data_IF_856572434685
#
_entry.id   IF_856572434685
#
_cell.length_a   1.000
_cell.length_b   1.000
_cell.length_c   1.000
_cell.angle_alpha   90.00
_cell.angle_beta   90.00
_cell.angle_gamma   90.00
#
_symmetry.space_group_name_H-M   'P 1'
#
loop_
_entity.id
_entity.type
_entity.pdbx_description
1 polymer ?
#
# COMPACT_ATOMS: atom_id res chain seq x y z
N UNK A 1 11.58 -15.66 -3.15
CA UNK A 1 11.10 -16.51 -2.31
C UNK A 1 9.62 -15.96 -1.53
N UNK A 2 8.78 -17.31 -1.74
CA UNK A 2 7.55 -16.96 -0.46
C UNK A 2 7.56 -18.36 0.83
N UNK A 3 7.38 -17.51 2.27
CA UNK A 3 7.78 -18.38 3.15
C UNK A 3 6.20 -18.58 3.48
N UNK A 4 5.84 -19.88 2.42
CA UNK A 4 4.77 -20.62 3.30
C UNK A 4 5.35 -21.85 4.57
N UNK A 5 6.29 -22.65 4.55
CA UNK A 5 6.21 -22.60 6.14
C UNK A 5 6.62 -21.69 7.04
N UNK A 6 7.61 -20.52 6.57
CA UNK A 6 7.59 -19.48 7.61
C UNK A 6 6.55 -18.58 7.88
N UNK A 7 5.75 -18.67 7.01
CA UNK A 7 4.34 -17.44 7.67
C UNK A 7 3.34 -18.46 8.15
N UNK A 8 3.38 -19.59 9.08
CA UNK A 8 2.54 -20.41 9.95
C UNK A 8 3.61 -19.87 10.73
N UNK A 9 4.69 -19.53 11.13
CA UNK A 9 5.67 -19.45 12.37
C UNK A 9 5.15 -17.61 12.87
N UNK A 10 5.44 -17.20 11.73
CA UNK A 10 5.33 -15.60 11.90
C UNK A 10 6.78 -14.88 12.61
N UNK A 11 7.29 -14.03 11.58
CA UNK A 11 8.82 -13.48 12.05
C UNK A 11 8.07 -12.35 13.43
N UNK A 12 9.08 -12.50 14.24
CA UNK A 12 9.11 -11.51 15.56
C UNK A 12 10.27 -10.37 15.50
N UNK A 13 10.74 -10.16 13.90
CA UNK A 13 12.07 -8.90 13.92
C UNK A 13 11.21 -7.96 13.90
N UNK A 14 11.63 -6.72 14.83
CA UNK A 14 11.19 -5.42 15.39
C UNK A 14 9.80 -5.74 15.69
N UNK A 15 8.81 -6.40 16.00
CA UNK A 15 7.52 -6.72 16.37
C UNK A 15 7.22 -6.66 18.45
N UNK A 16 6.26 -6.07 18.28
CA UNK A 16 5.91 -5.96 19.90
C UNK A 16 4.77 -6.72 20.22
N UNK A 17 4.77 -7.50 19.60
CA UNK A 17 3.21 -8.70 20.03
C UNK A 17 3.49 -9.89 18.72
N UNK A 18 3.05 -11.36 20.07
CA UNK A 18 2.81 -12.75 19.43
C UNK A 18 1.76 -12.19 18.06
N UNK A 19 2.06 -13.48 16.91
CA UNK A 19 1.13 -13.40 15.36
C UNK A 19 0.36 -14.59 15.49
N UNK A 20 -0.69 -13.75 14.93
CA UNK A 20 -1.84 -14.93 14.74
C UNK A 20 -1.25 -15.93 13.74
N UNK A 21 -1.95 -17.28 14.32
CA UNK A 21 -1.38 -18.45 13.45
C UNK A 21 -2.38 -18.68 12.05
N UNK A 22 -1.99 -18.13 10.74
CA UNK A 22 -2.80 -18.55 9.19
C UNK A 22 -3.19 -19.78 9.01
N UNK A 23 -4.36 -20.23 9.35
CA UNK A 23 -4.84 -21.60 8.07
C UNK A 23 -3.87 -22.00 6.73
N UNK A 24 -3.64 -22.69 6.55
CA UNK A 24 -3.22 -23.45 5.08
C UNK A 24 -3.84 -22.79 4.11
N UNK A 25 -5.35 -23.32 3.94
CA UNK A 25 -5.99 -22.38 2.67
C UNK A 25 -5.80 -20.78 2.33
N UNK A 26 -5.60 -20.23 3.67
CA UNK A 26 -5.28 -19.06 4.01
C UNK A 26 -3.72 -18.29 3.31
N UNK A 27 -3.55 -19.28 3.95
CA UNK A 27 -1.92 -19.12 3.62
C UNK A 27 -1.23 -19.24 1.88
N UNK A 28 -2.09 -20.38 1.50
CA UNK A 28 -2.35 -20.69 -0.08
C UNK A 28 -2.87 -19.86 -1.04
N UNK A 29 -3.79 -18.79 -0.51
CA UNK A 29 -4.78 -17.47 -1.03
C UNK A 29 -3.35 -16.91 -1.20
N UNK A 30 -3.33 -16.42 -0.33
CA UNK A 30 -1.32 -15.32 -0.19
C UNK A 30 -0.52 -15.44 -0.92
N UNK A 31 -0.05 -16.62 -0.61
CA UNK A 31 0.92 -16.69 -1.31
C UNK A 31 0.53 -16.79 -3.26
N UNK A 32 -0.43 -16.98 -3.85
CA UNK A 32 -0.97 -17.02 -4.92
C UNK A 32 -1.14 -15.22 -5.41
N UNK A 33 -1.91 -14.39 -4.28
CA UNK A 33 -1.63 -13.00 -4.55
C UNK A 33 -0.89 -12.41 -4.95
N UNK A 34 0.64 -12.64 -3.46
CA UNK A 34 2.14 -12.24 -4.02
C UNK A 34 2.28 -12.57 -5.28
N UNK A 35 2.43 -13.60 -5.46
CA UNK A 35 3.14 -15.01 -7.19
C UNK A 35 2.70 -13.40 -7.97
N UNK A 36 1.27 -13.26 -8.08
CA UNK A 36 0.93 -12.66 -8.89
C UNK A 36 1.28 -11.15 -9.12
N UNK A 37 1.69 -10.55 -8.00
CA UNK A 37 2.11 -9.10 -7.58
C UNK A 37 3.52 -9.31 -8.23
N UNK A 38 4.66 -10.56 -7.52
CA UNK A 38 5.65 -10.44 -7.81
C UNK A 38 6.13 -10.64 -9.45
N UNK A 39 5.12 -11.27 -10.42
CA UNK A 39 5.06 -11.36 -11.69
C UNK A 39 5.30 -10.52 -12.48
N UNK A 40 4.33 -8.90 -12.16
CA UNK A 40 4.67 -7.95 -12.60
C UNK A 40 6.12 -6.88 -12.15
N UNK A 41 6.71 -7.67 -11.67
CA UNK A 41 8.10 -6.87 -10.90
C UNK A 41 9.10 -7.12 -11.51
N UNK A 42 8.95 -8.86 -12.02
CA UNK A 42 10.67 -10.00 -12.15
C UNK A 42 9.90 -10.88 -13.50
N UNK A 43 10.44 -10.94 -14.26
CA UNK A 43 10.49 -11.58 -15.32
C UNK A 43 10.71 -13.07 -15.35
N UNK A 44 9.56 -13.83 -15.03
CA UNK A 44 9.44 -14.99 -14.81
C UNK A 44 9.75 -16.22 -15.95
N UNK A 45 8.86 -15.82 -17.28
CA UNK A 45 9.32 -16.59 -18.59
C UNK A 45 10.42 -16.29 -19.10
N UNK A 46 11.27 -15.50 -19.20
CA UNK A 46 12.21 -15.19 -19.63
C UNK A 46 13.11 -16.64 -20.02
N UNK A 47 13.90 -16.88 -20.76
CA UNK A 47 14.68 -17.74 -21.57
C UNK A 47 16.25 -18.02 -20.93
N UNK A 48 16.52 -16.33 -20.91
CA UNK A 48 17.80 -16.23 -19.84
C UNK A 48 18.31 -17.24 -18.76
N UNK A 49 19.70 -17.22 -18.72
CA UNK A 49 20.23 -17.36 -17.36
C UNK A 49 19.61 -17.16 -15.73
N UNK A 50 19.19 -16.03 -15.99
CA UNK A 50 18.89 -15.12 -15.38
C UNK A 50 17.32 -14.98 -14.84
N UNK A 51 16.36 -15.93 -15.56
CA UNK A 51 15.52 -15.33 -15.32
C UNK A 51 14.83 -15.98 -13.45
N UNK A 52 13.20 -14.90 -13.50
CA UNK A 52 13.47 -15.16 -11.85
C UNK A 52 12.78 -16.54 -11.62
N UNK A 53 13.40 -16.86 -10.04
CA UNK A 53 12.59 -18.62 -9.68
C UNK A 53 11.70 -18.36 -8.64
N UNK A 54 10.27 -18.53 -8.59
CA UNK A 54 9.63 -18.42 -7.72
C UNK A 54 9.72 -19.67 -6.51
N UNK A 55 10.12 -19.51 -5.68
CA UNK A 55 10.09 -20.80 -4.98
C UNK A 55 9.68 -20.62 -3.17
N UNK A 56 9.29 -21.62 -2.83
CA UNK A 56 8.49 -21.64 -1.53
C UNK A 56 9.24 -22.56 -0.32
N UNK A 57 9.84 -22.08 0.36
CA UNK A 57 9.90 -22.93 1.26
C UNK A 57 9.31 -24.12 2.15
N UNK A 58 7.96 -23.82 1.53
CA UNK A 58 7.05 -25.34 2.19
C UNK A 58 7.52 -26.25 1.57
N UNK A 59 8.60 -26.44 0.66
CA UNK A 59 8.60 -27.45 -0.49
C UNK A 59 9.50 -28.18 0.26
N UNK A 60 10.53 -27.87 0.82
CA UNK A 60 11.46 -28.67 2.34
C UNK A 60 11.19 -28.59 3.30
N UNK A 61 10.41 -27.76 3.82
CA UNK A 61 9.98 -27.75 5.36
C UNK A 61 8.91 -28.73 5.59
N UNK A 62 7.98 -29.25 5.18
CA UNK A 62 6.62 -29.83 5.22
C UNK A 62 7.20 -31.06 5.63
N UNK A 63 8.27 -32.09 5.55
CA UNK A 63 8.63 -32.71 5.59
C UNK A 63 10.01 -33.25 6.38
N UNK A 64 10.01 -32.41 6.58
CA UNK A 64 11.76 -32.33 7.60
C UNK A 64 11.13 -31.91 9.11
N UNK A 65 11.44 -33.62 9.72
CA UNK A 65 10.65 -33.86 10.92
C UNK A 65 11.62 -33.27 11.86
N UNK A 66 11.13 -33.08 13.13
CA UNK A 66 11.66 -31.75 14.22
C UNK A 66 12.89 -32.62 14.86
N UNK A 67 12.92 -33.69 14.64
CA UNK A 67 14.07 -34.56 14.95
C UNK A 67 15.09 -34.09 14.11
N UNK A 68 15.15 -34.44 12.90
CA UNK A 68 16.20 -34.32 12.33
C UNK A 68 17.03 -32.46 12.01
N UNK A 69 15.52 -31.68 11.97
CA UNK A 69 15.87 -30.48 11.97
C UNK A 69 16.29 -29.94 13.23
N UNK A 70 16.27 -30.09 14.27
CA UNK A 70 16.92 -29.96 15.61
C UNK A 70 18.61 -30.57 15.51
N UNK A 71 18.85 -31.99 15.42
CA UNK A 71 20.04 -32.41 14.73
C UNK A 71 21.03 -31.97 13.78
N UNK A 72 20.35 -31.82 12.63
CA UNK A 72 21.01 -31.02 11.28
C UNK A 72 21.46 -29.64 11.59
N UNK A 73 20.57 -28.72 12.18
CA UNK A 73 20.46 -27.33 11.68
C UNK A 73 20.41 -26.90 13.10
N UNK A 74 19.65 -27.10 14.43
CA UNK A 74 19.63 -26.55 15.68
C UNK A 74 21.31 -26.74 16.09
N UNK A 75 21.91 -27.55 16.38
CA UNK A 75 23.29 -28.06 16.66
C UNK A 75 24.25 -27.35 16.36
N UNK A 76 24.43 -26.08 15.11
CA UNK A 76 25.02 -25.55 14.72
C UNK A 76 24.92 -23.88 14.83
N UNK A 77 23.49 -23.88 15.40
CA UNK A 77 23.11 -22.27 16.15
C UNK A 77 23.28 -22.27 17.61
N UNK A 78 24.03 -21.37 18.07
CA UNK A 78 24.04 -21.72 19.80
C UNK A 78 22.62 -20.54 20.40
N UNK A 79 22.38 -21.16 21.65
CA UNK A 79 21.00 -20.34 21.85
C UNK A 79 21.80 -19.16 22.30
N UNK A 80 22.84 -19.03 23.18
CA UNK A 80 23.95 -17.18 22.91
C UNK A 80 23.83 -16.64 22.19
N UNK A 81 23.82 -17.20 20.52
CA UNK A 81 23.98 -15.76 19.26
C UNK A 81 22.74 -16.12 19.10
N UNK A 82 21.26 -16.62 19.43
CA UNK A 82 20.18 -16.34 18.74
C UNK A 82 19.98 -15.23 20.01
N UNK A 83 20.04 -15.31 20.57
CA UNK A 83 19.56 -14.24 21.98
C UNK A 83 20.45 -12.73 22.02
N UNK A 84 21.59 -13.09 21.52
CA UNK A 84 22.33 -11.55 21.36
C UNK A 84 21.49 -10.71 19.64
N UNK A 85 20.72 -10.93 19.19
CA UNK A 85 20.14 -10.52 17.93
C UNK A 85 19.53 -9.35 18.50
N UNK A 86 19.34 -8.18 18.11
CA UNK A 86 18.49 -7.14 18.47
C UNK A 86 16.99 -7.40 18.70
N UNK A 87 16.19 -8.26 17.66
CA UNK A 87 15.35 -8.11 17.70
C UNK A 87 14.24 -9.35 18.87
N UNK A 88 15.29 -9.98 19.20
CA UNK A 88 14.94 -11.05 20.73
C UNK A 88 15.33 -10.34 21.68
N UNK A 89 16.57 -9.70 21.84
CA UNK A 89 17.03 -8.94 22.91
C UNK A 89 16.09 -8.00 23.33
N UNK A 90 15.29 -7.29 22.44
CA UNK A 90 13.96 -6.32 22.37
C UNK A 90 13.26 -7.02 23.11
N UNK A 91 12.64 -7.64 23.09
CA UNK A 91 11.45 -8.86 23.36
C UNK A 91 11.69 -10.05 24.74
N UNK A 92 12.69 -10.22 25.09
CA UNK A 92 13.07 -10.80 26.41
C UNK A 92 14.26 -9.68 27.12
N UNK A 93 13.89 -8.53 27.13
CA UNK A 93 14.40 -7.53 28.16
C UNK A 93 13.71 -7.68 29.70
N UNK A 94 14.02 -6.93 30.33
CA UNK A 94 13.47 -6.96 31.83
C UNK A 94 11.79 -6.04 31.52
N UNK A 95 12.45 -5.43 30.70
CA UNK A 95 10.99 -4.00 30.35
C UNK A 95 9.99 -4.83 29.53
N UNK A 96 10.32 -5.99 29.10
CA UNK A 96 8.97 -6.06 27.93
C UNK A 96 8.28 -7.31 28.58
N UNK A 97 6.58 -6.82 28.67
CA UNK A 97 5.67 -7.68 28.89
C UNK A 97 5.05 -9.08 28.28
N UNK A 98 5.61 -9.19 27.22
CA UNK A 98 4.95 -9.68 25.71
C UNK A 98 5.56 -11.20 26.06
N UNK A 99 6.73 -11.39 26.54
CA UNK A 99 7.62 -12.38 26.21
C UNK A 99 7.80 -12.76 24.87
N UNK A 100 8.69 -13.89 24.32
CA UNK A 100 8.08 -14.81 23.20
C UNK A 100 8.53 -16.12 23.31
N UNK A 101 8.03 -16.92 23.21
CA UNK A 101 7.46 -18.05 22.45
C UNK A 101 8.29 -19.06 21.83
N UNK A 102 8.70 -20.34 21.79
CA UNK A 102 9.27 -21.09 21.46
C UNK A 102 9.49 -21.30 19.65
N UNK A 103 8.28 -21.24 19.60
CA UNK A 103 7.52 -20.65 18.06
C UNK A 103 8.59 -19.88 17.27
N UNK A 104 8.55 -18.93 17.85
CA UNK A 104 9.05 -17.57 17.27
C UNK A 104 10.21 -17.28 17.37
N UNK A 105 10.65 -17.60 18.68
CA UNK A 105 12.45 -18.02 18.93
C UNK A 105 13.08 -18.55 17.69
N UNK A 106 12.22 -19.96 17.33
CA UNK A 106 12.83 -20.87 16.04
C UNK A 106 12.66 -20.43 14.58
N UNK A 107 12.23 -19.20 14.93
CA UNK A 107 12.01 -18.50 13.00
C UNK A 107 13.24 -18.57 12.60
N UNK A 108 14.17 -17.94 13.18
CA UNK A 108 15.35 -17.33 12.73
C UNK A 108 16.54 -19.26 11.88
N UNK A 109 16.39 -19.73 12.65
CA UNK A 109 16.71 -21.37 12.20
C UNK A 109 15.75 -21.32 11.18
N UNK A 110 14.70 -20.83 10.75
CA UNK A 110 14.05 -22.34 9.53
C UNK A 110 14.32 -20.41 8.41
N UNK A 111 14.14 -19.33 8.76
CA UNK A 111 15.05 -18.42 7.46
C UNK A 111 16.39 -18.94 7.17
N UNK A 112 17.50 -19.28 7.98
CA UNK A 112 18.76 -19.30 8.25
C UNK A 112 18.94 -20.95 6.94
N UNK A 113 17.94 -22.00 7.30
CA UNK A 113 18.02 -22.97 6.57
C UNK A 113 17.66 -22.59 5.23
N UNK A 114 16.30 -21.54 5.00
CA UNK A 114 16.50 -21.46 3.83
C UNK A 114 17.41 -20.62 2.99
N UNK A 115 18.30 -19.97 3.38
CA UNK A 115 19.24 -19.66 2.93
C UNK A 115 20.02 -20.59 2.48
N UNK A 116 20.40 -21.61 3.74
CA UNK A 116 21.43 -22.34 3.43
C UNK A 116 20.75 -23.64 2.06
N UNK A 117 19.50 -23.74 2.49
CA UNK A 117 19.13 -24.88 1.48
C UNK A 117 19.13 -23.95 -0.20
N UNK A 118 18.59 -22.92 -0.47
CA UNK A 118 19.04 -22.03 -1.45
C UNK A 118 20.44 -21.70 -2.64
N UNK A 119 21.27 -22.05 -1.18
CA UNK A 119 22.96 -21.86 -1.53
C UNK A 119 23.24 -23.27 -2.26
N UNK A 120 22.65 -24.41 -1.75
CA UNK A 120 23.27 -26.03 -2.11
C UNK A 120 22.13 -26.09 -3.04
N UNK A 121 21.07 -25.79 -3.66
CA UNK A 121 20.24 -25.94 -4.69
C UNK A 121 20.44 -25.70 -5.86
N UNK A 122 20.23 -23.82 -5.42
CA UNK A 122 20.32 -22.78 -6.87
C UNK A 122 21.57 -21.78 -6.43
N UNK A 123 22.45 -22.09 -5.83
CA UNK A 123 23.93 -21.37 -5.94
C UNK A 123 23.24 -20.38 -5.51
N UNK A 124 22.90 -20.03 -4.54
CA UNK A 124 22.23 -18.43 -3.87
C UNK A 124 23.23 -18.02 -3.06
N UNK A 125 24.23 -16.79 -3.51
CA UNK A 125 25.37 -16.28 -2.67
C UNK A 125 25.06 -14.93 -1.97
N UNK A 126 24.08 -14.70 -2.22
CA UNK A 126 22.84 -13.35 -1.53
C UNK A 126 21.90 -13.39 -1.23
N UNK A 127 21.61 -12.84 0.22
CA UNK A 127 20.22 -12.76 -0.04
C UNK A 127 20.19 -11.27 0.85
N UNK A 128 19.17 -10.83 0.15
CA UNK A 128 18.24 -9.43 0.38
C UNK A 128 17.42 -8.94 1.36
N UNK A 129 17.10 -7.94 2.01
CA UNK A 129 16.11 -7.47 2.61
C UNK A 129 15.61 -6.55 3.67
N UNK A 130 14.88 -6.30 3.92
CA UNK A 130 14.78 -4.75 4.87
C UNK A 130 15.56 -5.05 6.01
N UNK A 131 15.88 -3.82 6.70
CA UNK A 131 16.91 -3.35 7.93
C UNK A 131 16.51 -4.60 8.86
N UNK A 132 15.28 -4.70 8.88
CA UNK A 132 14.68 -5.64 10.02
C UNK A 132 14.80 -7.24 9.97
N UNK A 133 15.63 -7.64 9.28
CA UNK A 133 15.89 -8.83 8.39
C UNK A 133 17.49 -9.01 8.79
N UNK A 134 18.18 -8.36 9.23
CA UNK A 134 19.67 -8.13 9.14
C UNK A 134 20.21 -9.41 10.06
N UNK A 135 19.32 -9.91 11.51
CA UNK A 135 19.62 -10.60 12.54
C UNK A 135 19.36 -12.01 11.83
N UNK A 136 17.82 -12.49 10.98
CA UNK A 136 17.97 -13.57 10.33
C UNK A 136 18.96 -13.50 8.88
N UNK A 137 18.79 -12.82 8.36
CA UNK A 137 19.70 -13.24 7.25
C UNK A 137 21.54 -13.84 7.78
N UNK A 138 22.03 -12.92 8.96
CA UNK A 138 22.99 -13.49 9.06
C UNK A 138 23.36 -14.78 9.87
N UNK A 139 22.24 -14.76 10.58
CA UNK A 139 22.02 -16.68 10.99
C UNK A 139 22.31 -17.18 9.96
N UNK A 140 21.72 -17.39 8.26
CA UNK A 140 21.72 -18.14 7.08
C UNK A 140 23.42 -18.16 6.77
N UNK A 141 23.80 -16.92 6.62
CA UNK A 141 25.38 -17.13 6.40
C UNK A 141 25.88 -17.67 7.32
N UNK A 142 25.76 -17.50 8.63
CA UNK A 142 26.66 -18.91 9.81
C UNK A 142 26.24 -19.66 9.68
N UNK A 143 24.98 -20.22 9.28
CA UNK A 143 24.68 -22.07 9.34
C UNK A 143 25.44 -22.05 7.81
N UNK A 144 25.53 -21.28 6.66
CA UNK A 144 26.37 -21.99 5.45
C UNK A 144 27.68 -21.94 5.72
N UNK A 145 28.52 -20.85 6.42
CA UNK A 145 29.77 -21.20 7.10
C UNK A 145 30.04 -22.76 8.00
N UNK A 146 29.00 -22.97 8.87
CA UNK A 146 29.05 -24.18 10.02
C UNK A 146 28.93 -25.49 9.24
N UNK A 147 28.05 -25.42 8.54
CA UNK A 147 27.90 -26.71 8.15
C UNK A 147 28.38 -26.79 7.06
N UNK A 148 28.80 -26.00 6.09
CA UNK A 148 29.57 -26.23 4.40
C UNK A 148 30.87 -25.84 4.52
N UNK A 149 31.14 -25.24 5.23
CA UNK A 149 31.86 -24.11 5.45
C UNK A 149 32.46 -22.86 4.25
N UNK A 150 31.26 -22.63 3.01
CA UNK A 150 31.11 -22.46 2.29
C UNK A 150 31.12 -20.62 2.59
N UNK A 151 30.85 -19.38 1.09
CA UNK A 151 30.30 -18.16 1.81
C UNK A 151 29.37 -17.66 1.04
N UNK A 152 28.50 -16.82 1.87
CA UNK A 152 27.49 -16.24 1.06
C UNK A 152 27.16 -14.64 2.42
N UNK A 153 26.90 -14.03 1.41
CA UNK A 153 26.65 -12.38 1.55
C UNK A 153 25.19 -12.07 2.13
N UNK A 154 25.33 -10.76 2.67
CA UNK A 154 24.14 -10.20 3.79
C UNK A 154 23.65 -8.89 2.42
N UNK A 155 22.66 -8.34 2.43
CA UNK A 155 22.74 -6.91 1.86
C UNK A 155 21.26 -6.02 2.85
N UNK A 156 21.48 -5.54 3.11
CA UNK A 156 19.73 -5.10 3.87
C UNK A 156 19.31 -3.28 3.48
N UNK A 157 18.49 -2.98 3.08
CA UNK A 157 18.02 -2.01 2.60
C UNK A 157 17.53 -1.27 4.07
N UNK A 158 17.86 0.67 4.02
CA UNK A 158 17.45 0.75 5.13
C UNK A 158 15.72 1.04 5.40
N UNK A 159 15.76 1.52 6.21
CA UNK A 159 13.29 1.60 6.37
C UNK A 159 13.34 2.79 6.04
N UNK A 160 12.64 3.17 5.33
CA UNK A 160 11.92 4.01 4.35
C UNK A 160 10.77 4.42 5.91
N UNK A 161 11.42 6.44 5.86
CA UNK A 161 11.05 6.99 6.56
C UNK A 161 11.01 8.52 5.72
N UNK A 162 9.64 8.68 6.43
CA UNK A 162 9.11 9.98 5.81
C UNK A 162 10.31 11.36 6.43
N UNK A 163 10.35 12.47 5.88
CA UNK A 163 11.20 13.45 6.52
C UNK A 163 10.49 13.89 7.99
N UNK A 164 9.44 13.59 8.21
CA UNK A 164 8.36 13.99 9.30
C UNK A 164 8.75 13.07 10.69
N UNK A 165 9.20 11.85 10.32
CA UNK A 165 10.09 10.82 11.21
C UNK A 165 8.56 9.78 11.10
N UNK A 166 7.73 9.77 10.67
CA UNK A 166 6.53 8.93 10.32
C UNK A 166 7.24 7.96 9.35
N UNK A 167 6.64 6.63 9.80
CA UNK A 167 6.69 5.31 9.00
C UNK A 167 6.50 5.54 7.55
N UNK A 168 6.93 5.35 6.44
CA UNK A 168 6.32 5.15 5.37
C UNK A 168 4.98 4.36 5.03
N UNK A 169 4.31 4.38 3.98
CA UNK A 169 3.50 4.21 3.45
C UNK A 169 2.14 3.60 4.50
N UNK A 170 2.11 4.60 5.44
CA UNK A 170 1.20 4.65 6.76
C UNK A 170 0.09 5.54 6.55
N UNK A 171 -0.74 5.85 5.79
CA UNK A 171 -1.89 7.31 6.15
C UNK A 171 -2.93 6.84 7.10
N UNK A 172 -3.52 8.12 7.06
CA UNK A 172 -4.71 8.43 8.27
C UNK A 172 -5.85 7.21 7.91
N UNK A 173 -6.19 6.57 6.34
CA UNK A 173 -6.74 5.70 5.85
C UNK A 173 -6.15 4.19 6.27
N UNK A 174 -5.19 3.87 6.53
CA UNK A 174 -4.56 2.81 6.11
C UNK A 174 -3.40 2.64 5.63
N UNK A 175 -3.16 1.25 5.11
CA UNK A 175 -1.94 0.71 4.44
C UNK A 175 -2.38 1.33 2.89
N UNK A 176 -0.96 1.59 1.78
CA UNK A 176 -0.96 1.63 0.83
C UNK A 176 -0.69 0.29 -0.22
N UNK A 177 -1.84 -0.52 -0.57
CA UNK A 177 -1.64 -1.76 -1.16
C UNK A 177 -1.45 -1.70 -2.44
N UNK A 178 -0.59 -2.97 -2.71
CA UNK A 178 -0.10 -2.75 -4.66
C UNK A 178 -1.60 -3.13 -5.22
N UNK A 179 -2.76 -4.11 -4.59
CA UNK A 179 -3.35 -5.01 -5.01
C UNK A 179 -4.86 -3.63 -5.31
N UNK A 180 -5.39 -3.55 -6.83
CA UNK A 180 -6.18 -2.35 -6.70
C UNK A 180 -7.35 -2.36 -6.20
N UNK A 181 -7.53 -3.88 -5.79
CA UNK A 181 -9.14 -3.58 -4.98
C UNK A 181 -8.97 -3.00 -3.39
N UNK A 182 -7.62 -3.07 -3.03
CA UNK A 182 -7.82 -2.34 -1.67
C UNK A 182 -7.02 -1.08 -1.66
N UNK A 183 -5.97 -1.02 -2.83
CA UNK A 183 -6.19 0.35 -3.01
C UNK A 183 -6.20 0.97 -4.33
N UNK A 184 -7.11 1.57 -4.89
CA UNK A 184 -7.34 2.17 -6.28
C UNK A 184 -6.16 2.47 -7.07
N UNK A 185 -6.08 2.59 -8.11
CA UNK A 185 -4.65 3.11 -9.17
C UNK A 185 -5.08 4.59 -8.74
N UNK A 186 -6.69 5.41 -8.88
CA UNK A 186 -6.15 6.82 -8.49
C UNK A 186 -5.89 7.13 -7.21
N UNK A 187 -6.03 6.59 -5.75
CA UNK A 187 -5.65 6.81 -4.51
C UNK A 187 -4.15 6.43 -4.59
N UNK A 188 -3.59 5.38 -5.18
CA UNK A 188 -2.13 4.97 -5.34
C UNK A 188 -1.61 6.40 -5.56
N UNK A 189 -2.09 6.73 -6.94
CA UNK A 189 -1.61 8.25 -7.42
C UNK A 189 -1.45 9.98 -6.76
N UNK A 190 -2.56 9.58 -5.87
CA UNK A 190 -2.54 10.45 -5.09
C UNK A 190 -1.72 10.31 -4.02
N UNK A 191 -1.94 9.14 -3.62
CA UNK A 191 -0.53 8.66 -2.68
C UNK A 191 1.06 9.79 -2.69
N UNK A 192 1.18 9.64 -4.06
CA UNK A 192 2.67 10.21 -4.27
C UNK A 192 2.92 11.12 -4.95
N UNK A 193 1.51 11.53 -5.50
CA UNK A 193 1.13 13.52 -5.62
C UNK A 193 1.56 14.09 -4.33
N UNK A 194 0.87 13.40 -3.43
CA UNK A 194 1.10 14.39 -2.01
C UNK A 194 2.08 13.56 -1.21
N UNK A 195 3.45 13.23 -1.67
CA UNK A 195 4.85 13.06 -0.25
C UNK A 195 5.31 14.64 -1.00
N UNK A 196 5.70 14.89 0.30
CA UNK A 196 6.78 16.22 0.56
C UNK A 196 7.60 16.23 -0.65
N UNK A 197 8.13 17.44 -1.09
CA UNK A 197 8.83 17.80 -1.54
C UNK A 197 10.59 17.11 -1.44
N UNK A 198 10.82 17.19 -0.16
CA UNK A 198 12.10 16.48 0.28
C UNK A 198 11.84 15.04 0.04
N UNK A 199 10.60 14.33 0.54
CA UNK A 199 10.27 13.08 0.51
C UNK A 199 10.42 12.33 -0.60
N UNK A 200 9.54 13.41 -1.66
CA UNK A 200 9.94 12.84 -3.40
C UNK A 200 11.27 12.59 -3.93
N UNK A 201 12.00 13.61 -3.37
CA UNK A 201 13.23 13.52 -3.84
C UNK A 201 14.13 12.53 -2.99
N UNK A 202 14.22 11.81 -2.23
CA UNK A 202 14.48 10.66 -1.50
C UNK A 202 13.75 9.31 -2.54
N UNK A 203 12.61 9.54 -2.43
CA UNK A 203 11.36 8.45 -3.06
C UNK A 203 11.75 8.06 -4.46
N UNK A 204 11.98 8.78 -5.13
CA UNK A 204 12.68 9.20 -6.70
C UNK A 204 14.17 7.90 -7.09
N UNK A 205 14.49 8.57 -5.89
CA UNK A 205 15.87 7.64 -6.13
C UNK A 205 15.83 5.88 -5.16
N UNK A 206 14.71 5.89 -4.81
CA UNK A 206 14.26 4.25 -4.57
C UNK A 206 13.41 3.53 -4.77
N UNK A 207 12.33 3.61 -5.59
CA UNK A 207 11.29 3.47 -6.34
C UNK A 207 11.13 3.52 -7.50
N UNK A 208 12.30 3.78 -8.55
CA UNK A 208 12.69 4.13 -10.28
C UNK A 208 13.64 4.09 -10.28
N UNK A 209 13.33 3.15 -11.81
CA UNK A 209 14.42 2.81 -12.34
C UNK A 209 14.93 3.73 -13.32
N UNK A 210 14.82 5.24 -12.98
CA UNK A 210 15.59 6.23 -13.80
C UNK A 210 17.11 6.47 -13.50
N UNK A 211 18.02 6.52 -14.42
CA UNK A 211 18.85 7.34 -14.34
C UNK A 211 18.88 8.42 -13.63
N UNK A 212 20.48 8.17 -13.00
CA UNK A 212 20.85 8.88 -11.86
C UNK A 212 20.98 10.50 -12.67
N UNK A 213 21.87 10.80 -13.63
CA UNK A 213 21.24 11.96 -14.48
C UNK A 213 20.25 12.70 -14.61
N UNK A 214 19.19 11.62 -14.89
CA UNK A 214 17.64 12.21 -15.15
C UNK A 214 17.02 12.97 -13.98
N UNK A 215 17.22 11.92 -12.79
CA UNK A 215 17.21 12.24 -11.40
C UNK A 215 17.29 13.17 -10.85
N UNK A 216 18.95 13.56 -10.93
CA UNK A 216 19.56 15.23 -10.40
C UNK A 216 18.65 16.10 -11.42
N UNK A 217 18.74 16.15 -12.60
CA UNK A 217 18.30 16.99 -13.36
C UNK A 217 16.70 17.32 -12.87
N UNK A 218 15.53 16.37 -12.79
CA UNK A 218 14.06 16.52 -12.34
C UNK A 218 14.50 17.33 -10.60
N UNK A 219 15.31 16.77 -9.96
CA UNK A 219 15.49 17.63 -8.62
C UNK A 219 16.16 18.97 -9.24
N UNK A 220 16.97 19.56 -9.60
CA UNK A 220 16.93 21.44 -10.29
C UNK A 220 16.05 21.80 -10.45
N UNK A 221 15.23 20.89 -11.65
CA UNK A 221 14.14 22.10 -11.97
C UNK A 221 12.70 22.11 -11.24
N UNK A 222 12.32 20.48 -10.10
CA UNK A 222 11.58 20.74 -9.31
C UNK A 222 12.09 21.89 -7.84
N UNK A 223 13.59 21.96 -8.07
CA UNK A 223 13.87 23.70 -7.10
C UNK A 223 13.48 24.44 -7.50
N UNK A 224 13.45 24.53 -8.61
CA UNK A 224 13.55 26.08 -9.61
C UNK A 224 12.10 26.37 -9.02
N UNK A 225 10.80 25.09 -9.34
CA UNK A 225 10.01 25.46 -9.52
C UNK A 225 8.52 24.92 -8.60
N UNK A 226 8.84 24.72 -7.21
CA UNK A 226 8.02 23.58 -6.84
C UNK A 226 6.77 23.53 -6.77
N UNK A 227 5.85 24.57 -6.87
CA UNK A 227 4.51 24.62 -7.36
C UNK A 227 4.03 23.50 -8.34
N UNK A 228 5.07 23.26 -9.27
CA UNK A 228 4.77 22.30 -10.52
C UNK A 228 4.63 20.91 -9.95
N UNK A 229 5.27 20.44 -8.78
CA UNK A 229 5.38 18.92 -8.60
C UNK A 229 5.84 17.96 -9.33
N UNK A 230 7.24 18.56 -9.85
CA UNK A 230 7.69 17.79 -11.18
C UNK A 230 8.26 16.21 -10.49
N UNK A 231 8.68 16.37 -9.49
CA UNK A 231 9.33 15.42 -8.90
C UNK A 231 7.62 14.36 -8.18
N UNK A 232 7.30 14.66 -7.78
CA UNK A 232 5.71 13.99 -7.55
C UNK A 232 4.96 13.32 -8.51
N UNK A 233 4.90 14.34 -9.60
CA UNK A 233 4.34 13.97 -10.80
C UNK A 233 5.36 12.76 -11.91
N UNK A 234 6.40 13.01 -11.55
CA UNK A 234 7.54 11.75 -12.28
C UNK A 234 7.22 10.73 -11.20
N UNK A 235 7.36 10.28 -10.12
CA UNK A 235 7.44 9.62 -9.24
C UNK A 235 5.87 9.00 -9.21
N UNK A 236 4.82 9.34 -9.24
CA UNK A 236 3.70 8.65 -9.12
C UNK A 236 3.32 7.93 -11.02
N UNK A 237 3.91 8.72 -11.64
CA UNK A 237 4.24 8.24 -13.10
C UNK A 237 4.64 6.66 -13.08
N UNK A 238 6.16 6.89 -12.70
CA UNK A 238 7.11 5.72 -12.51
C UNK A 238 6.43 4.55 -11.69
N UNK A 239 5.94 4.75 -10.47
CA UNK A 239 5.52 3.69 -9.73
C UNK A 239 4.32 3.37 -9.93
N UNK A 240 3.59 4.26 -10.62
CA UNK A 240 1.89 3.47 -10.83
C UNK A 240 2.01 2.63 -12.27
N UNK A 241 2.53 3.07 -13.08
CA UNK A 241 3.19 2.38 -14.51
C UNK A 241 3.63 1.21 -14.10
N UNK A 242 4.65 0.95 -13.06
CA UNK A 242 5.34 -0.20 -12.59
C UNK A 242 4.16 -0.96 -11.73
N UNK A 243 3.61 -0.92 -11.24
CA UNK A 243 2.31 -1.72 -10.19
C UNK A 243 1.00 -1.88 -10.84
N UNK A 244 0.45 -0.45 -11.43
CA UNK A 244 -0.91 -0.96 -12.32
C UNK A 244 -0.60 -0.76 -13.97
N UNK A 245 -0.40 -0.35 -14.32
CA UNK A 245 0.18 -0.27 -15.86
C UNK A 245 0.28 1.66 -16.36
N UNK A 246 0.08 1.66 -17.67
CA UNK A 246 0.23 3.10 -18.18
C UNK A 246 -0.92 3.56 -18.25
N UNK A 247 -1.58 2.06 -18.79
CA UNK A 247 -3.61 3.04 -19.09
C UNK A 247 -4.24 3.18 -17.51
N UNK A 248 -3.63 2.63 -16.65
CA UNK A 248 -3.87 3.02 -15.18
C UNK A 248 -3.54 4.26 -14.63
N UNK A 249 -2.58 4.70 -14.95
CA UNK A 249 -1.75 5.64 -14.45
C UNK A 249 -2.39 7.14 -15.40
N UNK A 250 -3.19 6.83 -16.14
CA UNK A 250 -3.64 7.71 -17.55
C UNK A 250 -4.94 8.00 -17.07
N UNK A 251 -5.83 7.29 -17.04
CA UNK A 251 -7.03 6.62 -16.10
C UNK A 251 -7.22 7.75 -15.13
N UNK A 252 -6.07 7.68 -13.98
CA UNK A 252 -6.47 8.03 -12.40
C UNK A 252 -5.98 9.62 -12.87
N UNK A 253 -4.74 9.75 -13.95
CA UNK A 253 -4.48 11.26 -13.89
C UNK A 253 -5.38 12.14 -14.84
N UNK A 254 -6.43 11.51 -15.91
CA UNK A 254 -7.53 11.99 -16.58
C UNK A 254 -8.37 12.34 -14.70
N UNK A 255 -8.81 11.18 -14.72
CA UNK A 255 -10.24 11.48 -13.34
C UNK A 255 -9.31 12.41 -12.22
N UNK A 256 -8.32 12.93 -11.98
CA UNK A 256 -7.73 13.74 -11.60
C UNK A 256 -8.25 15.25 -12.25
N UNK A 257 -7.87 15.31 -13.43
CA UNK A 257 -8.17 16.61 -13.90
C UNK A 257 -9.47 16.51 -14.05
N UNK A 258 -10.67 15.72 -13.87
CA UNK A 258 -11.69 16.35 -14.23
C UNK A 258 -12.49 16.38 -12.65
N UNK A 259 -12.07 15.61 -11.99
CA UNK A 259 -12.48 16.05 -10.63
C UNK A 259 -11.94 17.50 -10.03
N UNK A 260 -10.81 18.23 -10.15
CA UNK A 260 -10.29 19.11 -9.87
C UNK A 260 -10.24 20.17 -10.89
N UNK A 261 -9.73 19.85 -12.13
CA UNK A 261 -9.76 20.73 -13.45
C UNK A 261 -11.43 21.42 -13.63
N UNK A 262 -11.28 22.36 -14.69
CA UNK A 262 -12.39 23.47 -14.69
C UNK A 262 -13.40 22.30 -15.90
N UNK A 263 -13.67 20.98 -15.63
CA UNK A 263 -14.46 20.43 -16.32
C UNK A 263 -15.65 20.53 -16.04
N UNK A 264 -16.98 20.48 -17.57
CA UNK A 264 -17.53 21.13 -16.54
C UNK A 264 -18.51 19.75 -16.14
N UNK A 265 -19.89 20.15 -15.54
CA UNK A 265 -21.05 19.10 -15.30
C UNK A 265 -21.35 18.10 -16.50
N UNK A 266 -21.53 18.06 -17.97
CA UNK A 266 -21.80 17.96 -19.02
C UNK A 266 -20.98 16.92 -18.98
N UNK A 267 -19.16 17.16 -18.97
CA UNK A 267 -18.07 16.13 -19.14
C UNK A 267 -18.79 14.56 -18.35
N UNK A 268 -19.05 14.98 -16.97
CA UNK A 268 -19.03 14.36 -15.87
C UNK A 268 -20.56 13.00 -16.56
N UNK A 269 -21.49 13.73 -17.35
CA UNK A 269 -22.52 13.29 -17.69
C UNK A 269 -22.30 12.27 -18.63
N UNK A 270 -21.29 12.13 -19.48
CA UNK A 270 -20.67 11.71 -20.90
C UNK A 270 -20.08 10.41 -20.65
N UNK A 271 -19.33 10.40 -19.37
CA UNK A 271 -18.78 9.20 -19.14
C UNK A 271 -19.74 8.41 -18.92
N UNK A 272 -19.57 6.54 -19.35
CA UNK A 272 -20.20 5.79 -18.61
C UNK A 272 -20.55 5.77 -17.39
N UNK A 273 -21.59 4.61 -16.40
CA UNK A 273 -21.46 4.87 -15.16
C UNK A 273 -20.37 4.08 -14.41
N UNK A 274 -19.46 3.16 -15.01
CA UNK A 274 -18.66 2.41 -14.79
C UNK A 274 -17.36 3.46 -14.41
N UNK A 275 -16.58 4.11 -15.42
CA UNK A 275 -15.67 5.27 -15.33
C UNK A 275 -16.20 6.00 -14.61
N UNK A 276 -17.49 6.54 -14.72
CA UNK A 276 -17.71 7.83 -13.57
C UNK A 276 -17.62 7.35 -11.89
N UNK A 277 -17.84 5.90 -11.86
CA UNK A 277 -17.90 5.42 -10.50
C UNK A 277 -16.03 5.34 -10.10
N UNK A 278 -15.45 4.79 -11.16
CA UNK A 278 -14.01 4.59 -11.00
C UNK A 278 -13.30 5.88 -10.38
N UNK A 279 -13.83 7.38 -10.96
CA UNK A 279 -13.37 8.63 -10.83
C UNK A 279 -13.40 8.62 -9.32
N UNK A 280 -14.78 8.41 -8.63
CA UNK A 280 -14.94 8.42 -7.73
C UNK A 280 -14.35 7.62 -6.90
N UNK A 281 -13.64 6.18 -6.80
CA UNK A 281 -13.48 5.32 -5.93
C UNK A 281 -12.21 5.58 -4.77
N UNK A 282 -13.02 5.98 -3.85
CA UNK A 282 -11.96 6.36 -2.79
C UNK A 282 -12.41 8.00 -2.14
N UNK A 283 -13.84 8.80 -2.82
CA UNK A 283 -13.92 9.88 -2.04
C UNK A 283 -15.23 9.19 -1.42
N UNK A 284 -15.31 9.55 -0.34
CA UNK A 284 -16.79 9.49 0.69
C UNK A 284 -17.56 9.56 -0.26
N UNK A 285 -18.54 8.33 0.36
CA UNK A 285 -20.19 7.75 -0.64
C UNK A 285 -20.91 8.09 0.88
N UNK A 286 -22.09 8.57 0.31
CA UNK A 286 -22.98 8.51 1.17
C UNK A 286 -24.37 7.81 0.33
N UNK A 287 -25.15 7.03 1.01
CA UNK A 287 -26.15 7.05 0.65
C UNK A 287 -27.28 7.27 1.46
N UNK A 288 -28.98 7.81 0.75
CA UNK A 288 -29.93 8.23 0.99
C UNK A 288 -30.88 7.90 -0.20
N UNK A 289 -31.80 7.79 0.19
CA UNK A 289 -33.18 7.50 -0.77
C UNK A 289 -33.47 8.53 -1.79
N UNK A 290 -33.58 7.81 -3.20
CA UNK A 290 -34.54 8.34 -3.93
C UNK A 290 -35.10 9.30 -3.94
N UNK A 291 -36.36 8.30 -3.12
CA UNK A 291 -37.57 9.31 -2.41
C UNK A 291 -37.39 10.97 -2.20
N UNK A 292 -36.40 11.21 -1.54
CA UNK A 292 -35.97 12.66 -1.05
C UNK A 292 -36.14 13.13 -2.53
N UNK A 293 -35.01 12.87 -3.05
CA UNK A 293 -35.25 13.62 -4.60
C UNK A 293 -36.49 13.70 -5.38
N UNK A 294 -37.23 12.56 -5.36
CA UNK A 294 -38.64 12.55 -6.00
C UNK A 294 -39.40 13.73 -5.31
N UNK A 295 -39.54 13.99 -4.10
CA UNK A 295 -40.34 14.90 -3.44
C UNK A 295 -39.55 16.23 -3.23
N UNK A 296 -38.46 16.57 -3.57
CA UNK A 296 -37.53 17.53 -3.47
C UNK A 296 -36.94 17.85 -1.98
N UNK A 297 -36.05 17.50 -1.96
CA UNK A 297 -35.32 17.57 -0.79
C UNK A 297 -34.32 18.98 -0.56
N UNK A 298 -34.40 19.85 0.64
CA UNK A 298 -33.80 20.79 0.50
C UNK A 298 -32.22 20.66 0.31
N UNK A 299 -31.06 21.14 0.51
CA UNK A 299 -29.71 21.30 -0.05
C UNK A 299 -29.24 20.32 1.46
N UNK A 300 -29.73 21.64 2.96
CA UNK A 300 -29.55 21.79 3.84
C UNK A 300 -29.64 20.30 4.63
N UNK A 301 -30.74 20.03 4.48
CA UNK A 301 -31.59 18.60 5.07
C UNK A 301 -30.90 17.41 4.43
N UNK A 302 -30.60 17.55 3.58
CA UNK A 302 -29.52 16.26 2.55
C UNK A 302 -28.32 16.11 3.03
N UNK A 303 -27.75 17.51 2.89
CA UNK A 303 -26.16 17.44 3.26
C UNK A 303 -25.45 17.52 4.59
N UNK A 304 -26.78 17.96 5.72
CA UNK A 304 -26.45 18.20 6.76
C UNK A 304 -27.18 16.70 8.05
N UNK A 305 -28.09 16.16 7.28
CA UNK A 305 -29.05 15.07 8.34
C UNK A 305 -28.76 13.91 7.32
N UNK A 306 -29.14 13.80 6.67
CA UNK A 306 -29.25 12.27 5.26
C UNK A 306 -28.23 11.97 5.05
N UNK A 307 -27.08 13.08 4.50
CA UNK A 307 -25.59 12.36 4.39
C UNK A 307 -24.95 12.70 4.92
N UNK A 308 -25.05 13.48 6.09
CA UNK A 308 -23.67 14.01 7.15
C UNK A 308 -22.40 14.60 6.44
N UNK A 309 -22.73 15.22 5.17
CA UNK A 309 -21.41 15.49 4.82
C UNK A 309 -21.22 16.78 5.89
N UNK A 310 -21.91 17.51 6.47
CA UNK A 310 -21.73 18.43 7.02
C UNK A 310 -22.01 17.94 8.28
N UNK A 311 -21.51 18.35 9.13
CA UNK A 311 -21.67 18.24 11.23
C UNK A 311 -23.13 18.43 11.32
N UNK A 312 -23.63 19.84 10.72
CA UNK A 312 -24.10 20.88 11.43
C UNK A 312 -24.77 21.62 10.20
N UNK A 313 -26.07 21.82 10.11
CA UNK A 313 -27.14 22.89 9.22
C UNK A 313 -26.11 24.61 9.14
N UNK A 314 -25.54 24.73 10.39
CA UNK A 314 -24.81 26.30 10.46
C UNK A 314 -23.65 26.59 9.84
N UNK A 315 -22.93 25.09 9.67
CA UNK A 315 -21.55 25.26 9.28
C UNK A 315 -22.05 24.96 7.49
N UNK A 316 -22.83 23.86 6.92
CA UNK A 316 -23.03 24.10 5.91
C UNK A 316 -23.34 25.62 5.30
N UNK A 317 -24.50 26.30 6.42
CA UNK A 317 -24.72 28.29 5.64
C UNK A 317 -23.68 28.46 5.60
N UNK A 318 -22.51 28.76 6.59
CA UNK A 318 -21.35 29.14 6.19
C UNK A 318 -20.66 29.21 5.02
N UNK A 319 -20.53 27.75 4.57
CA UNK A 319 -19.88 27.26 3.84
C UNK A 319 -20.47 28.12 2.19
N UNK A 320 -22.00 27.92 2.06
CA UNK A 320 -22.99 28.14 1.42
C UNK A 320 -22.53 30.01 0.85
N UNK A 321 -22.65 30.50 1.97
CA UNK A 321 -22.28 32.22 2.19
C UNK A 321 -21.06 32.34 1.59
N UNK A 322 -20.18 31.57 1.81
CA UNK A 322 -18.72 31.99 1.80
C UNK A 322 -18.57 31.87 -0.11
N UNK A 323 -19.31 31.14 -0.38
CA UNK A 323 -19.40 30.14 -1.90
C UNK A 323 -18.47 29.27 -1.98
N UNK A 324 -18.44 28.89 -0.88
CA UNK A 324 -17.41 27.00 -0.52
C UNK A 324 -18.30 25.96 -1.07
N UNK A 325 -19.64 26.04 -1.13
CA UNK A 325 -20.11 24.46 -1.69
C UNK A 325 -20.36 24.55 -2.85
N UNK A 326 -20.30 23.31 -3.86
CA UNK A 326 -20.33 23.28 -5.32
C UNK A 326 -21.46 22.23 -5.22
N UNK A 327 -22.47 22.24 -5.77
CA UNK A 327 -23.31 21.07 -5.93
C UNK A 327 -23.28 20.48 -7.43
N UNK A 328 -22.53 19.18 -8.18
CA UNK A 328 -22.25 18.96 -9.18
C UNK A 328 -21.28 19.79 -10.42
N UNK A 329 -20.03 20.60 -9.18
CA UNK A 329 -19.35 21.77 -9.72
C UNK A 329 -20.48 23.25 -10.14
N UNK A 330 -21.36 23.27 -10.32
CA UNK A 330 -22.57 24.44 -10.37
C UNK A 330 -21.91 24.70 -8.65
N UNK A 331 -21.84 26.58 -8.07
CA UNK A 331 -21.67 27.26 -7.04
C UNK A 331 -23.11 26.83 -6.52
N UNK A 332 -23.50 26.25 -5.12
CA UNK A 332 -24.33 26.40 -4.53
C UNK A 332 -24.99 28.02 -4.24
N UNK A 333 -25.95 28.30 -5.00
CA UNK A 333 -26.18 29.59 -4.91
C UNK A 333 -27.09 30.09 -3.46
N UNK A 334 -27.90 29.12 -2.53
CA UNK A 334 -28.86 29.13 -1.77
C UNK A 334 -28.86 27.49 -0.86
N UNK A 335 -28.91 28.11 0.41
CA UNK A 335 -28.57 26.70 1.64
C UNK A 335 -29.57 26.21 1.51
N UNK A 336 -30.50 26.53 1.11
CA UNK A 336 -31.64 25.32 1.20
C UNK A 336 -32.57 25.13 -0.08
N UNK A 337 -31.38 25.44 -1.17
CA UNK A 337 -32.20 25.18 -2.72
C UNK A 337 -32.79 23.54 -2.71
N UNK A 338 -33.52 23.46 -3.33
CA UNK A 338 -34.15 22.35 -3.58
C UNK A 338 -33.65 21.12 -4.84
N UNK A 339 -33.42 20.41 -4.29
CA UNK A 339 -32.82 19.42 -4.99
C UNK A 339 -33.45 18.10 -5.63
N UNK A 340 -33.99 18.03 -6.93
CA UNK A 340 -34.81 17.07 -7.40
C UNK A 340 -33.92 16.15 -8.14
N UNK A 341 -34.79 15.16 -8.75
CA UNK A 341 -34.09 14.30 -9.43
C UNK A 341 -33.57 14.74 -10.59
N UNK A 342 -33.67 16.16 -11.16
CA UNK A 342 -32.79 16.66 -12.15
C UNK A 342 -31.17 17.00 -12.17
N UNK A 343 -30.86 17.03 -10.83
CA UNK A 343 -29.83 16.83 -10.30
C UNK A 343 -28.78 15.78 -10.30
N UNK A 344 -29.58 14.60 -10.65
CA UNK A 344 -28.84 13.41 -10.72
C UNK A 344 -27.95 13.11 -12.09
N UNK A 345 -26.63 12.74 -11.81
CA UNK A 345 -25.74 12.41 -12.74
C UNK A 345 -26.23 10.99 -12.55
N UNK A 346 -26.23 10.47 -13.87
CA UNK A 346 -26.73 9.23 -14.12
C UNK A 346 -27.74 8.27 -13.72
N UNK A 347 -28.92 9.60 -13.28
CA UNK A 347 -30.09 9.40 -12.94
C UNK A 347 -29.68 8.75 -11.08
N UNK A 348 -28.83 8.76 -10.69
CA UNK A 348 -28.40 8.26 -9.73
C UNK A 348 -27.13 8.83 -8.47
N UNK A 349 -26.33 9.54 -8.99
CA UNK A 349 -25.48 10.55 -8.12
C UNK A 349 -25.53 11.76 -8.17
N UNK A 350 -24.60 12.40 -7.21
CA UNK A 350 -24.89 13.72 -6.57
C UNK A 350 -23.41 14.20 -6.62
N UNK A 351 -23.01 15.00 -7.09
CA UNK A 351 -21.68 15.55 -6.64
C UNK A 351 -21.39 16.80 -5.43
N UNK A 352 -20.93 16.40 -4.53
CA UNK A 352 -20.67 17.84 -3.38
C UNK A 352 -19.05 17.85 -3.50
N UNK A 353 -19.05 19.40 -3.60
CA UNK A 353 -17.74 19.83 -3.43
C UNK A 353 -18.00 20.75 -1.99
N UNK A 354 -16.96 20.35 -0.96
CA UNK A 354 -17.12 21.17 -0.25
C UNK A 354 -15.06 21.96 0.18
N UNK A 355 -14.97 23.61 -0.71
CA UNK A 355 -13.72 24.29 -0.88
C UNK A 355 -13.24 23.73 -1.95
N UNK A 356 -12.00 23.93 -1.96
CA UNK A 356 -11.07 23.23 -3.15
C UNK A 356 -10.56 21.62 -3.73
N UNK A 357 -10.72 21.30 -1.98
CA UNK A 357 -10.05 19.66 -2.16
C UNK A 357 -11.16 18.74 -1.22
N UNK A 358 -12.20 19.09 -1.32
CA UNK A 358 -12.52 18.01 -0.54
C UNK A 358 -14.15 17.77 -1.06
N UNK A 359 -13.74 16.31 -1.80
CA UNK A 359 -15.20 16.28 -2.72
C UNK A 359 -15.97 15.21 -1.82
N UNK A 360 -17.40 14.79 -1.65
CA UNK A 360 -18.42 13.35 -1.30
C UNK A 360 -19.17 13.41 -2.90
N UNK A 361 -19.25 12.10 -2.65
CA UNK A 361 -20.38 11.15 -3.83
C UNK A 361 -21.48 11.37 -2.88
N UNK A 362 -22.73 11.39 -3.27
CA UNK A 362 -23.93 11.19 -2.77
C UNK A 362 -24.56 9.86 -3.75
N UNK A 363 -25.33 9.05 -3.62
CA UNK A 363 -25.77 7.51 -4.25
C UNK A 363 -27.26 8.03 -3.64
N UNK A 364 -28.00 7.92 -4.35
CA UNK A 364 -29.23 8.12 -4.65
C UNK A 364 -29.92 6.76 -5.57
N UNK A 365 -30.30 5.86 -4.18
CA UNK A 365 -30.98 4.38 -4.53
C UNK A 365 -32.73 4.60 -3.80
N UNK A 366 -33.44 3.45 -4.62
CA UNK A 366 -34.77 3.33 -3.94
C UNK A 366 -34.31 1.95 -2.79
N UNK A 367 -34.83 2.01 -1.97
CA UNK A 367 -34.57 0.81 -0.76
C UNK A 367 -34.92 -0.41 -1.18
N UNK A 368 -33.57 -1.44 -1.09
CA UNK A 368 -34.00 -2.70 -1.63
C UNK A 368 -34.61 -3.30 -0.16
#
# INVERSE_FOLDING_TARGET
MIGGATGMIGDPSLKSGERNLLDEETLRHNQEGIGRQLAKLLDFESTAPNAAELVNNYDWMKDYSFLNFIRDIGKHITVNYMMAKDSVKKRLSADSNVGMSFTEFSYQLLQGYDFLYLNEHKNCKLQMGGSDQWGNITTGTELIRRKNGGEAYALTCPLITKADGGKFGKTESGNIWLDPRYTSPYKFVQFWLNVSDADAEKYIKIFTFLGREEIENLCVQHNKAPHLRLLQKRLAEEVTCMVHSREEYEAATEAAAILFGSSSTEQLLRLDEKTFLDLFEGIPVFQVDLDLFKQGVKAVDLLAEHAAVFPSKGEMRKMVQNGGLSINKNRCQQFDQLLDTSFLLHGRYLLIQKGKKNYFLITASSEN
#
